data_IF_958193547984
#
_entry.id   IF_958193547984
#
_cell.length_a   1.000
_cell.length_b   1.000
_cell.length_c   1.000
_cell.angle_alpha   90.00
_cell.angle_beta   90.00
_cell.angle_gamma   90.00
#
_symmetry.space_group_name_H-M   'P 1'
#
loop_
_entity.id
_entity.type
_entity.pdbx_description
1 polymer ?
#
# COMPACT_ATOMS: atom_id res chain seq x y z
N UNK A 1 -61.63 -38.93 -21.49
CA UNK A 1 -60.76 -39.58 -21.21
C UNK A 1 -59.49 -38.53 -21.04
N UNK A 2 -59.59 -37.92 -19.76
CA UNK A 2 -58.42 -36.58 -19.46
C UNK A 2 -57.19 -37.04 -18.40
N UNK A 3 -56.43 -36.97 -19.20
CA UNK A 3 -54.84 -36.89 -18.49
C UNK A 3 -54.63 -36.16 -17.43
N UNK A 4 -53.94 -36.62 -16.55
CA UNK A 4 -53.47 -35.58 -15.52
C UNK A 4 -52.16 -35.22 -16.10
N UNK A 5 -52.01 -34.02 -15.95
CA UNK A 5 -50.92 -33.63 -16.00
C UNK A 5 -49.40 -33.35 -14.84
N UNK A 6 -48.65 -34.14 -14.88
CA UNK A 6 -47.47 -34.64 -14.10
C UNK A 6 -46.43 -32.68 -13.92
N UNK A 7 -46.91 -32.09 -12.48
CA UNK A 7 -45.58 -31.03 -12.40
C UNK A 7 -44.92 -31.69 -11.41
N UNK A 8 -43.29 -31.79 -12.52
CA UNK A 8 -42.17 -31.69 -12.07
C UNK A 8 -41.61 -30.37 -11.01
N UNK A 9 -41.69 -30.69 -10.08
CA UNK A 9 -40.76 -30.41 -8.73
C UNK A 9 -39.66 -29.84 -8.64
N UNK A 10 -38.42 -29.24 -9.21
CA UNK A 10 -37.08 -29.01 -9.11
C UNK A 10 -37.19 -28.93 -7.87
N UNK A 11 -36.89 -29.87 -7.30
CA UNK A 11 -35.53 -29.62 -5.84
C UNK A 11 -34.60 -28.94 -5.79
N UNK A 12 -34.24 -27.33 -5.88
CA UNK A 12 -33.00 -26.60 -5.68
C UNK A 12 -32.78 -27.51 -4.09
N UNK A 13 -31.60 -28.43 -3.79
CA UNK A 13 -30.88 -28.60 -2.91
C UNK A 13 -29.70 -27.63 -3.06
N UNK A 14 -29.90 -26.14 -2.17
CA UNK A 14 -29.04 -25.65 -1.81
C UNK A 14 -27.95 -25.95 -0.42
N UNK A 15 -27.07 -26.42 -1.35
CA UNK A 15 -26.04 -27.23 -0.37
C UNK A 15 -25.05 -26.04 0.44
N UNK A 16 -25.52 -25.97 1.95
CA UNK A 16 -25.45 -25.01 2.84
C UNK A 16 -23.84 -25.64 2.77
N UNK A 17 -22.86 -25.39 2.96
CA UNK A 17 -21.36 -25.47 2.90
C UNK A 17 -20.89 -24.90 3.87
N UNK A 18 -21.32 -25.95 5.27
CA UNK A 18 -21.04 -25.73 6.64
C UNK A 18 -19.38 -25.40 6.48
N UNK A 19 -18.84 -24.12 6.68
CA UNK A 19 -17.40 -24.52 6.87
C UNK A 19 -17.07 -24.32 8.07
N UNK A 20 -16.65 -25.46 8.71
CA UNK A 20 -16.16 -26.08 9.93
C UNK A 20 -15.07 -25.13 10.35
N UNK A 21 -15.44 -24.58 11.45
CA UNK A 21 -14.38 -23.54 12.13
C UNK A 21 -13.45 -24.50 12.69
N UNK A 22 -12.21 -23.94 11.65
CA UNK A 22 -11.25 -24.71 12.50
C UNK A 22 -10.88 -24.14 13.78
N UNK A 23 -10.62 -25.60 14.86
CA UNK A 23 -10.10 -25.54 16.00
C UNK A 23 -8.91 -25.23 16.05
N UNK A 24 -7.97 -25.02 17.06
CA UNK A 24 -6.98 -24.43 17.03
C UNK A 24 -6.43 -26.49 17.80
N UNK A 25 -5.21 -27.25 17.45
CA UNK A 25 -5.36 -28.46 17.91
C UNK A 25 -4.55 -28.28 19.45
N UNK A 26 -5.14 -29.69 19.88
CA UNK A 26 -4.79 -29.79 21.14
C UNK A 26 -3.23 -30.04 21.66
N UNK A 27 -2.28 -29.05 21.60
CA UNK A 27 -1.23 -29.31 21.63
C UNK A 27 -0.76 -27.76 22.88
N UNK A 28 0.45 -27.65 23.67
CA UNK A 28 0.99 -26.67 24.16
C UNK A 28 0.93 -25.81 23.17
N UNK A 29 1.66 -25.48 22.35
CA UNK A 29 1.61 -24.40 21.21
C UNK A 29 0.11 -24.03 20.60
N UNK A 30 -0.72 -25.16 20.25
CA UNK A 30 -2.04 -24.51 19.97
C UNK A 30 -2.58 -24.12 20.81
N UNK A 31 -2.73 -24.32 22.34
CA UNK A 31 -3.43 -23.96 23.59
C UNK A 31 -2.69 -22.58 23.80
N UNK A 32 -1.66 -21.95 23.92
CA UNK A 32 -0.84 -20.42 24.10
C UNK A 32 -1.59 -20.04 22.46
N UNK A 33 -1.59 -20.51 21.20
CA UNK A 33 -2.10 -19.76 20.47
C UNK A 33 -3.54 -19.51 20.43
N UNK A 34 -4.52 -20.42 20.99
CA UNK A 34 -5.96 -20.21 20.98
C UNK A 34 -6.34 -18.88 22.32
N UNK A 35 -5.23 -18.79 23.46
CA UNK A 35 -5.31 -18.31 23.92
C UNK A 35 -4.81 -16.64 23.84
N UNK A 36 -4.00 -16.53 22.68
CA UNK A 36 -2.94 -15.24 22.67
C UNK A 36 -4.40 -14.93 21.50
N UNK A 37 -4.97 -15.20 20.45
CA UNK A 37 -6.00 -15.14 19.09
C UNK A 37 -7.21 -14.47 19.94
N UNK A 38 -8.02 -15.20 21.07
CA UNK A 38 -8.94 -14.56 22.21
C UNK A 38 -8.47 -13.25 22.53
N UNK A 39 -7.25 -13.47 23.29
CA UNK A 39 -7.15 -11.98 23.76
C UNK A 39 -6.87 -10.72 23.27
N UNK A 40 -6.03 -11.31 22.29
CA UNK A 40 -5.96 -10.58 20.70
C UNK A 40 -7.48 -9.95 20.19
N UNK A 41 -8.41 -10.76 20.00
CA UNK A 41 -9.48 -10.66 19.50
C UNK A 41 -10.44 -9.64 19.99
N UNK A 42 -10.41 -9.98 21.69
CA UNK A 42 -11.21 -9.04 21.92
C UNK A 42 -10.66 -7.71 21.98
N UNK A 43 -9.52 -7.44 22.12
CA UNK A 43 -9.05 -5.73 22.00
C UNK A 43 -9.15 -5.13 23.21
N UNK A 44 -9.77 -5.69 24.68
CA UNK A 44 -9.72 -4.98 25.61
C UNK A 44 -7.83 -5.51 25.78
N UNK A 45 -7.49 -4.19 25.98
CA UNK A 45 -6.05 -3.53 26.35
C UNK A 45 -6.16 -4.26 28.07
N UNK A 46 -6.91 -3.97 29.33
CA UNK A 46 -6.47 -5.14 30.16
C UNK A 46 -6.34 -6.61 30.41
N UNK A 47 -7.13 -7.14 29.39
CA UNK A 47 -7.25 -8.43 29.08
C UNK A 47 -6.04 -9.45 28.47
N UNK A 48 -5.55 -8.40 27.58
CA UNK A 48 -4.25 -8.73 26.85
C UNK A 48 -3.00 -8.57 27.39
N UNK A 49 -3.07 -7.37 28.48
CA UNK A 49 -2.16 -7.28 29.17
C UNK A 49 -1.67 -8.22 30.26
N UNK A 50 -2.43 -8.63 30.92
CA UNK A 50 -2.40 -9.92 31.48
C UNK A 50 -1.93 -11.45 30.62
N UNK A 51 -2.58 -11.15 29.65
CA UNK A 51 -2.09 -12.60 28.56
C UNK A 51 -0.24 -11.97 28.43
N UNK A 52 -0.04 -10.90 27.74
CA UNK A 52 1.39 -11.11 27.43
C UNK A 52 2.71 -10.70 28.76
N UNK A 53 2.08 -10.29 29.83
CA UNK A 53 2.96 -10.49 30.65
C UNK A 53 2.90 -11.98 31.59
N UNK A 54 1.80 -12.60 31.28
CA UNK A 54 2.13 -13.79 32.04
C UNK A 54 2.78 -15.00 30.69
N UNK A 55 2.92 -14.81 29.42
CA UNK A 55 2.77 -15.83 28.51
C UNK A 55 4.00 -15.43 27.82
N UNK A 56 4.96 -14.03 27.67
CA UNK A 56 5.47 -13.56 27.17
C UNK A 56 6.81 -13.10 27.95
N UNK A 57 8.14 -13.08 27.29
CA UNK A 57 9.07 -12.60 28.40
C UNK A 57 8.96 -11.37 27.89
N UNK A 58 9.68 -10.76 28.89
CA UNK A 58 9.29 -8.94 29.41
C UNK A 58 10.02 -8.24 27.62
N UNK A 59 9.36 -7.62 27.33
CA UNK A 59 9.57 -6.74 25.65
C UNK A 59 9.13 -5.38 25.83
N UNK A 60 10.03 -4.10 25.93
CA UNK A 60 9.41 -2.88 25.59
C UNK A 60 8.55 -2.87 24.92
N UNK A 61 7.13 -1.93 25.17
CA UNK A 61 6.28 -1.41 23.89
C UNK A 61 5.57 -3.06 23.48
N UNK A 62 5.86 -3.70 23.66
CA UNK A 62 5.29 -5.53 22.91
C UNK A 62 3.35 -5.21 23.03
N UNK A 63 3.25 -4.29 24.23
CA UNK A 63 1.80 -4.58 24.29
C UNK A 63 1.33 -3.43 23.48
N UNK A 64 1.65 -2.11 23.33
CA UNK A 64 1.52 -0.91 22.85
C UNK A 64 1.35 -1.21 20.86
N UNK A 65 2.59 -2.07 20.61
CA UNK A 65 2.53 -2.84 19.11
C UNK A 65 1.24 -3.38 18.92
N UNK A 66 1.74 -4.04 19.83
CA UNK A 66 0.37 -5.33 19.50
C UNK A 66 -1.59 -4.78 19.51
N UNK A 67 -1.69 -4.07 20.19
CA UNK A 67 -3.02 -3.32 19.93
C UNK A 67 -3.16 -2.25 19.41
N UNK A 68 -2.05 -1.87 18.63
CA UNK A 68 -2.04 -0.60 17.25
C UNK A 68 -2.13 -1.47 15.84
N UNK A 69 -1.33 -2.93 16.40
CA UNK A 69 -1.67 -3.90 15.30
C UNK A 69 -3.29 -4.54 15.12
N UNK A 70 -3.56 -4.57 16.42
CA UNK A 70 -5.29 -5.30 16.53
C UNK A 70 -6.00 -3.73 15.76
N UNK A 71 -6.12 -2.80 16.34
CA UNK A 71 -6.87 -1.82 15.68
C UNK A 71 -6.94 -1.97 14.13
N UNK A 72 -5.57 -1.63 13.54
CA UNK A 72 -5.31 -1.77 12.36
C UNK A 72 -6.49 -3.27 11.61
N UNK A 73 -5.79 -4.28 11.96
CA UNK A 73 -6.46 -5.60 11.35
C UNK A 73 -7.99 -6.11 11.66
N UNK A 74 -8.41 -5.09 12.93
CA UNK A 74 -9.53 -6.02 13.56
C UNK A 74 -9.64 -7.01 14.32
N UNK A 75 -8.17 -7.76 14.35
CA UNK A 75 -7.81 -9.43 15.32
C UNK A 75 -7.97 -10.15 13.45
N UNK A 76 -7.83 -11.53 14.22
CA UNK A 76 -7.79 -12.63 12.83
C UNK A 76 -8.65 -13.37 13.14
N UNK A 77 -9.29 -14.53 12.27
CA UNK A 77 -9.81 -15.76 11.65
C UNK A 77 -9.09 -16.21 11.74
N UNK A 78 -8.53 -17.76 12.43
CA UNK A 78 -8.20 -19.16 12.08
C UNK A 78 -9.15 -19.63 10.91
N UNK A 79 -7.92 -19.88 9.48
CA UNK A 79 -8.33 -20.68 8.79
C UNK A 79 -8.13 -21.64 8.30
N UNK A 80 -6.87 -22.14 8.54
CA UNK A 80 -6.40 -23.88 8.55
C UNK A 80 -4.99 -23.40 9.01
N UNK A 81 -4.94 -24.95 9.74
CA UNK A 81 -3.53 -25.37 10.75
C UNK A 81 -2.14 -26.05 9.77
N UNK A 82 -1.74 -25.57 9.20
CA UNK A 82 -0.18 -25.95 8.69
C UNK A 82 0.30 -26.84 9.00
N UNK A 83 1.37 -26.84 10.14
CA UNK A 83 1.80 -27.57 11.06
C UNK A 83 1.57 -27.58 12.52
N UNK A 84 1.46 -28.78 13.29
CA UNK A 84 1.45 -28.67 14.63
C UNK A 84 2.16 -29.71 15.69
N UNK A 85 2.89 -29.08 16.54
CA UNK A 85 3.86 -29.89 17.37
C UNK A 85 3.60 -29.27 18.95
N UNK A 86 4.21 -29.96 19.53
CA UNK A 86 3.88 -29.72 21.02
C UNK A 86 4.78 -28.21 21.24
N UNK A 87 5.33 -27.75 20.66
CA UNK A 87 6.40 -26.30 20.51
C UNK A 87 6.58 -25.69 19.12
N UNK A 88 5.95 -26.19 18.45
CA UNK A 88 5.69 -25.00 17.16
C UNK A 88 4.15 -24.90 16.85
N UNK A 89 3.42 -23.96 16.63
CA UNK A 89 2.08 -23.82 15.81
C UNK A 89 2.46 -23.22 14.09
N UNK A 90 2.26 -23.72 13.25
CA UNK A 90 1.77 -22.54 11.60
C UNK A 90 0.11 -22.60 11.47
N UNK A 91 -0.22 -21.68 11.04
CA UNK A 91 -1.57 -21.70 10.77
C UNK A 91 -1.69 -20.55 9.49
N UNK A 92 -2.75 -20.33 8.83
CA UNK A 92 -2.73 -19.32 7.96
C UNK A 92 -4.40 -18.92 8.88
N UNK A 93 -4.52 -17.05 8.52
CA UNK A 93 -5.14 -16.54 9.50
C UNK A 93 -5.70 -15.79 8.61
N UNK A 94 -6.80 -14.78 8.56
CA UNK A 94 -7.20 -13.83 7.96
C UNK A 94 -7.36 -12.64 8.85
N UNK A 95 -6.98 -11.41 8.70
CA UNK A 95 -7.83 -10.15 8.89
C UNK A 95 -8.88 -10.13 9.05
N UNK A 96 -9.86 -9.43 10.43
CA UNK A 96 -11.15 -9.52 10.25
C UNK A 96 -12.16 -7.97 9.78
N UNK A 97 -10.89 -6.69 9.73
CA UNK A 97 -10.92 -5.79 8.72
C UNK A 97 -10.63 -5.65 7.32
N UNK A 98 -10.16 -6.73 7.02
CA UNK A 98 -9.62 -6.72 5.49
C UNK A 98 -9.47 -8.35 4.81
N UNK A 99 -9.13 -8.47 3.37
CA UNK A 99 -9.13 -10.22 2.89
C UNK A 99 -8.02 -10.04 3.19
N UNK A 100 -7.09 -9.49 3.74
CA UNK A 100 -5.33 -10.04 3.91
C UNK A 100 -5.40 -11.52 4.59
N UNK A 101 -4.48 -12.35 4.21
CA UNK A 101 -4.14 -13.21 4.83
C UNK A 101 -2.87 -13.21 5.05
N UNK A 102 -2.61 -13.99 6.36
CA UNK A 102 -1.20 -14.46 6.94
C UNK A 102 -0.88 -15.47 7.23
N UNK A 103 0.33 -15.85 7.38
CA UNK A 103 0.95 -16.66 8.19
C UNK A 103 1.44 -16.77 9.49
N UNK A 104 0.71 -17.23 10.39
CA UNK A 104 1.36 -16.93 11.28
C UNK A 104 1.94 -18.73 12.13
N UNK A 105 3.52 -18.18 13.04
CA UNK A 105 4.03 -19.01 12.90
C UNK A 105 4.39 -18.55 15.03
N UNK A 106 3.42 -19.54 15.71
CA UNK A 106 3.75 -19.39 17.05
C UNK A 106 5.37 -20.73 17.64
N UNK A 107 5.98 -20.25 18.39
CA UNK A 107 6.91 -20.94 19.05
C UNK A 107 6.61 -20.90 20.45
N UNK A 108 6.68 -22.10 21.34
CA UNK A 108 6.77 -21.99 22.74
C UNK A 108 7.91 -22.90 23.13
N UNK A 109 8.11 -22.84 24.33
CA UNK A 109 9.23 -23.44 25.39
C UNK A 109 9.01 -24.66 25.55
N UNK A 110 9.29 -25.89 25.37
CA UNK A 110 9.63 -26.83 25.76
C UNK A 110 9.27 -27.55 27.39
N UNK A 111 9.95 -26.35 28.40
CA UNK A 111 9.54 -26.89 29.91
C UNK A 111 8.04 -26.46 30.28
N UNK A 112 7.73 -27.06 31.28
CA UNK A 112 6.12 -27.24 32.05
C UNK A 112 5.28 -25.63 32.15
N UNK A 113 6.87 -24.51 31.43
CA UNK A 113 5.88 -23.10 31.58
C UNK A 113 5.18 -22.78 29.96
N UNK A 114 5.50 -23.17 29.08
CA UNK A 114 5.11 -22.90 27.62
C UNK A 114 5.18 -21.79 27.30
N UNK A 115 5.87 -21.17 27.93
CA UNK A 115 6.06 -19.59 27.37
C UNK A 115 5.89 -19.43 25.77
N UNK A 116 5.63 -18.66 25.51
CA UNK A 116 5.83 -18.15 23.93
C UNK A 116 7.17 -17.34 24.20
N UNK A 117 7.76 -18.58 23.48
CA UNK A 117 9.28 -17.73 23.04
C UNK A 117 9.81 -17.05 21.77
N UNK A 118 8.61 -17.67 20.57
CA UNK A 118 8.48 -16.09 19.36
C UNK A 118 6.91 -16.57 18.47
N UNK A 119 6.85 -14.98 17.99
CA UNK A 119 5.62 -15.47 17.33
C UNK A 119 6.17 -14.18 16.35
N UNK A 120 5.89 -14.77 15.04
CA UNK A 120 5.87 -14.18 13.51
C UNK A 120 4.88 -14.42 12.85
N UNK A 121 4.23 -12.95 12.02
CA UNK A 121 3.11 -12.86 11.59
C UNK A 121 3.82 -12.36 10.04
N UNK A 122 3.75 -13.13 9.03
CA UNK A 122 4.07 -12.55 7.72
C UNK A 122 2.67 -12.25 6.78
N UNK A 123 2.74 -11.92 6.23
CA UNK A 123 1.97 -11.02 4.78
C UNK A 123 1.99 -12.36 3.87
N UNK A 124 0.76 -13.28 3.42
CA UNK A 124 0.89 -13.74 2.12
C UNK A 124 -0.19 -13.39 1.39
N UNK A 125 -0.34 -13.95 -0.27
CA UNK A 125 -1.21 -13.68 -0.88
C UNK A 125 -2.26 -15.03 -0.26
N UNK A 126 -3.58 -14.61 -0.90
CA UNK A 126 -4.62 -15.17 -0.46
C UNK A 126 -4.79 -16.46 -1.06
N UNK A 127 -4.72 -17.73 -0.01
CA UNK A 127 -4.74 -19.08 -0.81
C UNK A 127 -5.65 -19.35 -1.60
N UNK A 128 -5.32 -20.59 -3.11
CA UNK A 128 -6.67 -20.58 -3.77
C UNK A 128 -8.22 -20.96 -3.56
N UNK A 129 -7.16 -21.94 -2.15
CA UNK A 129 -8.73 -22.91 -1.27
C UNK A 129 -9.87 -21.38 -0.79
N UNK A 130 -9.49 -20.32 -0.51
CA UNK A 130 -10.09 -19.71 -0.25
C UNK A 130 -10.48 -18.59 -1.15
N UNK A 131 -10.18 -18.35 -2.58
CA UNK A 131 -10.86 -17.58 -3.68
C UNK A 131 -12.03 -16.81 -3.27
N UNK A 132 -12.01 -15.78 -3.84
CA UNK A 132 -12.98 -14.72 -3.25
C UNK A 132 -14.12 -15.09 -4.27
N UNK A 133 -15.23 -15.20 -4.61
CA UNK A 133 -16.28 -14.95 -5.38
C UNK A 133 -16.22 -13.50 -6.98
N UNK A 134 -15.59 -13.83 -7.69
CA UNK A 134 -15.88 -12.98 -8.72
C UNK A 134 -17.33 -12.20 -8.86
N UNK A 135 -17.72 -11.19 -8.81
CA UNK A 135 -19.12 -10.32 -8.75
C UNK A 135 -19.61 -10.10 -9.91
N UNK A 136 -20.65 -9.90 -10.34
CA UNK A 136 -20.88 -9.16 -11.61
C UNK A 136 -20.23 -7.36 -11.66
N UNK A 137 -20.48 -6.79 -12.54
CA UNK A 137 -20.36 -5.48 -12.35
C UNK A 137 -21.07 -4.86 -11.11
N UNK A 138 -22.71 -4.94 -11.73
CA UNK A 138 -23.67 -4.51 -10.58
C UNK A 138 -23.82 -4.82 -9.09
N UNK A 139 -23.26 -5.80 -9.07
CA UNK A 139 -23.19 -6.61 -7.83
C UNK A 139 -21.65 -6.25 -7.31
N UNK A 140 -20.29 -5.98 -7.88
CA UNK A 140 -19.51 -5.20 -7.47
C UNK A 140 -19.96 -3.84 -6.76
N UNK A 141 -20.43 -2.87 -8.00
CA UNK A 141 -20.68 -1.35 -7.05
C UNK A 141 -21.61 -1.86 -6.04
N UNK A 142 -22.59 -2.37 -5.77
CA UNK A 142 -23.59 -2.72 -4.75
C UNK A 142 -22.61 -2.56 -3.70
N UNK A 143 -22.13 -4.05 -3.40
CA UNK A 143 -20.61 -4.30 -2.37
C UNK A 143 -19.82 -3.32 -2.07
N UNK A 144 -19.40 -2.77 -2.87
CA UNK A 144 -18.30 -1.92 -2.51
C UNK A 144 -19.03 -0.22 -2.14
N UNK A 145 -20.00 -0.04 -2.26
CA UNK A 145 -21.02 1.26 -1.67
C UNK A 145 -21.12 0.79 -0.32
N UNK A 146 -21.71 -0.30 0.24
CA UNK A 146 -22.04 -1.14 1.01
C UNK A 146 -20.43 -1.07 2.39
N UNK A 147 -19.81 -1.89 1.72
CA UNK A 147 -18.07 -1.53 2.39
C UNK A 147 -17.72 -0.23 3.05
N UNK A 148 -17.82 0.28 1.82
CA UNK A 148 -17.78 1.73 2.36
C UNK A 148 -18.19 2.64 3.35
N UNK A 149 -19.83 2.44 2.92
CA UNK A 149 -20.38 3.42 4.13
C UNK A 149 -20.48 2.82 5.29
N UNK A 150 -20.32 0.89 5.22
CA UNK A 150 -19.58 0.72 6.86
C UNK A 150 -18.17 0.93 7.73
N UNK A 151 -17.35 1.37 6.56
CA UNK A 151 -16.13 2.01 7.17
C UNK A 151 -16.15 3.42 7.82
N UNK A 152 -16.92 4.05 6.31
CA UNK A 152 -17.61 5.61 7.14
C UNK A 152 -18.03 5.53 8.42
N UNK A 153 -19.12 4.38 8.53
CA UNK A 153 -20.05 4.21 9.71
C UNK A 153 -19.05 4.00 10.94
N UNK A 154 -17.97 3.64 11.25
CA UNK A 154 -17.14 2.84 12.15
C UNK A 154 -15.76 3.97 12.02
N UNK A 155 -16.05 5.37 11.41
CA UNK A 155 -15.21 6.34 10.96
C UNK A 155 -13.53 5.41 10.92
N UNK A 156 -13.47 4.37 9.88
CA UNK A 156 -12.25 4.35 9.40
C UNK A 156 -12.17 4.70 7.85
N UNK A 157 -12.97 5.05 7.51
CA UNK A 157 -12.83 5.87 5.69
C UNK A 157 -13.44 7.45 5.61
N UNK A 158 -12.57 7.73 5.22
CA UNK A 158 -12.61 9.43 4.92
C UNK A 158 -11.80 9.95 3.75
N UNK A 159 -12.56 9.83 2.67
CA UNK A 159 -12.23 9.94 0.99
C UNK A 159 -13.14 9.91 0.00
N UNK A 160 -12.39 9.86 -1.60
CA UNK A 160 -12.69 9.91 -2.59
C UNK A 160 -12.81 8.60 -3.01
N UNK A 161 -13.29 7.73 -4.05
CA UNK A 161 -13.25 6.26 -5.16
C UNK A 161 -13.72 6.66 -6.36
N UNK A 162 -12.90 6.11 -7.07
CA UNK A 162 -13.14 6.04 -8.58
C UNK A 162 -13.12 4.84 -8.99
N UNK A 163 -13.85 4.02 -9.67
CA UNK A 163 -13.97 3.11 -10.61
C UNK A 163 -14.12 3.02 -11.58
N UNK A 164 -13.15 3.03 -12.67
CA UNK A 164 -13.55 2.92 -14.51
C UNK A 164 -13.39 1.64 -15.17
N UNK A 165 -13.93 1.36 -16.04
CA UNK A 165 -14.49 0.14 -16.83
C UNK A 165 -14.52 0.81 -18.84
N UNK A 166 -13.37 -0.15 -18.74
CA UNK A 166 -12.95 0.56 -20.14
C UNK A 166 -13.37 1.72 -20.85
N UNK A 167 -12.28 2.99 -19.88
CA UNK A 167 -12.56 4.33 -19.95
C UNK A 167 -14.38 4.85 -19.54
N UNK A 168 -15.09 4.34 -19.00
CA UNK A 168 -16.41 4.81 -18.44
C UNK A 168 -16.36 4.69 -16.53
N UNK A 169 -16.58 5.92 -16.31
CA UNK A 169 -16.77 5.71 -14.70
C UNK A 169 -18.37 4.70 -14.56
N UNK A 170 -17.91 3.84 -13.71
CA UNK A 170 -18.97 2.78 -13.18
C UNK A 170 -19.27 2.60 -11.98
N UNK A 171 -18.25 3.85 -11.18
CA UNK A 171 -18.66 4.31 -9.55
C UNK A 171 -17.55 5.33 -9.04
N UNK A 172 -18.08 6.30 -8.64
CA UNK A 172 -17.68 7.62 -8.46
C UNK A 172 -17.81 8.48 -7.23
N UNK A 173 -17.60 8.66 -6.51
CA UNK A 173 -18.29 8.66 -4.88
C UNK A 173 -17.47 9.21 -3.81
N UNK A 174 -17.93 10.39 -2.79
CA UNK A 174 -16.78 10.89 -1.40
C UNK A 174 -17.22 10.84 -0.93
N UNK A 175 -16.96 10.80 0.83
CA UNK A 175 -17.36 10.57 1.65
C UNK A 175 -16.36 10.60 3.12
N UNK A 176 -17.03 10.85 3.99
CA UNK A 176 -16.66 11.90 5.09
C UNK A 176 -16.11 13.26 5.29
N UNK A 177 -15.18 13.83 6.26
CA UNK A 177 -15.02 15.12 6.08
C UNK A 177 -13.52 15.51 5.62
N UNK A 178 -13.36 16.43 4.77
CA UNK A 178 -12.19 16.54 4.44
C UNK A 178 -11.70 18.32 5.24
N UNK A 179 -12.55 18.17 6.42
CA UNK A 179 -11.71 18.98 7.44
C UNK A 179 -12.86 19.06 8.40
N UNK A 180 -12.60 18.24 9.54
CA UNK A 180 -13.13 18.10 10.44
C UNK A 180 -13.86 19.33 11.63
N UNK A 181 -13.00 20.15 11.60
CA UNK A 181 -13.06 21.11 11.83
C UNK A 181 -14.09 22.07 11.83
N UNK A 182 -14.01 22.85 10.28
CA UNK A 182 -15.12 23.08 9.70
C UNK A 182 -16.08 22.80 8.72
N UNK A 183 -16.24 21.42 9.48
CA UNK A 183 -16.82 20.56 8.57
C UNK A 183 -17.19 20.44 7.50
N UNK A 184 -16.04 20.24 6.43
CA UNK A 184 -15.94 20.42 5.40
C UNK A 184 -16.22 19.01 4.76
N UNK A 185 -17.15 18.60 3.67
CA UNK A 185 -17.21 17.67 3.02
C UNK A 185 -16.41 17.24 2.39
N UNK A 186 -15.77 16.00 1.96
CA UNK A 186 -15.08 15.80 0.54
C UNK A 186 -15.91 15.47 -0.43
N UNK A 187 -15.29 16.12 -1.74
CA UNK A 187 -15.70 15.60 -3.01
C UNK A 187 -14.91 15.24 -3.71
N UNK A 188 -15.21 14.89 -5.15
CA UNK A 188 -14.26 14.50 -6.14
C UNK A 188 -12.93 15.05 -6.24
N UNK A 189 -13.27 16.47 -6.18
CA UNK A 189 -12.48 17.29 -6.35
C UNK A 189 -11.17 17.84 -4.99
N UNK A 190 -11.61 16.90 -3.83
CA UNK A 190 -10.60 17.15 -3.01
C UNK A 190 -8.94 16.70 -3.23
N UNK A 191 -8.60 17.19 -2.98
CA UNK A 191 -6.99 17.08 -3.46
C UNK A 191 -6.27 16.28 -2.04
N UNK A 192 -6.35 15.01 -2.12
CA UNK A 192 -5.51 14.32 -0.98
C UNK A 192 -3.78 14.12 -1.15
N UNK A 193 -3.36 14.28 -0.23
CA UNK A 193 -1.37 13.83 -0.34
C UNK A 193 -2.01 12.27 -0.23
N UNK A 194 -0.89 11.89 -1.64
CA UNK A 194 -0.77 10.68 -2.32
C UNK A 194 0.35 9.56 -1.70
N UNK A 195 1.10 10.53 -0.87
CA UNK A 195 2.40 9.50 0.03
C UNK A 195 3.16 9.21 -0.99
N UNK A 196 3.67 7.97 -1.02
CA UNK A 196 4.07 7.14 -2.09
C UNK A 196 4.12 6.55 -3.69
N UNK A 197 2.46 7.06 -4.03
CA UNK A 197 2.27 7.21 -5.48
C UNK A 197 2.69 7.65 -6.09
N UNK A 198 3.77 9.01 -5.62
CA UNK A 198 4.55 10.16 -6.29
C UNK A 198 5.65 9.09 -7.03
N UNK A 199 5.82 8.05 -6.63
CA UNK A 199 6.89 6.80 -7.02
C UNK A 199 6.60 6.90 -8.62
N UNK A 200 5.45 6.53 -8.82
CA UNK A 200 4.95 6.39 -10.14
C UNK A 200 5.14 7.37 -11.12
N UNK A 201 5.29 8.33 -10.90
CA UNK A 201 6.10 9.46 -11.63
C UNK A 201 7.11 9.88 -11.74
N UNK A 202 8.06 9.94 -10.54
CA UNK A 202 9.44 9.42 -10.90
C UNK A 202 9.61 8.35 -11.54
N UNK A 203 9.69 7.09 -11.46
CA UNK A 203 9.45 6.05 -12.87
C UNK A 203 9.09 6.56 -14.23
N UNK A 204 8.45 6.69 -14.78
CA UNK A 204 7.82 7.11 -16.00
C UNK A 204 8.81 8.45 -16.02
N UNK A 205 9.04 9.48 -15.28
CA UNK A 205 10.04 10.85 -15.83
C UNK A 205 11.52 10.07 -15.95
N UNK A 206 11.66 9.25 -15.27
CA UNK A 206 13.29 8.39 -15.25
C UNK A 206 13.26 7.74 -16.82
N UNK A 207 12.07 6.98 -17.29
CA UNK A 207 12.36 6.22 -18.35
C UNK A 207 12.02 6.70 -19.36
N UNK A 208 11.00 8.22 -19.03
CA UNK A 208 10.97 9.28 -20.66
C UNK A 208 12.58 9.30 -20.57
N UNK A 209 13.74 9.61 -19.93
CA UNK A 209 14.69 10.31 -20.48
C UNK A 209 15.21 9.09 -20.63
N UNK A 210 15.36 7.92 -20.44
CA UNK A 210 16.06 6.51 -21.25
C UNK A 210 15.30 6.68 -22.52
N UNK A 211 14.11 6.18 -23.00
CA UNK A 211 13.75 6.55 -24.15
C UNK A 211 14.17 7.33 -24.96
N UNK A 212 14.14 8.57 -23.97
CA UNK A 212 14.78 9.47 -25.38
C UNK A 212 16.64 9.79 -25.48
N UNK A 213 17.33 8.31 -24.74
CA UNK A 213 18.35 8.15 -24.67
C UNK A 213 19.65 8.68 -23.71
N UNK A 214 18.45 9.59 -22.97
CA UNK A 214 19.64 10.70 -22.17
C UNK A 214 20.04 9.73 -21.04
N UNK A 215 19.65 8.54 -20.54
CA UNK A 215 20.46 8.25 -19.54
C UNK A 215 19.83 6.15 -20.06
N UNK A 216 20.77 5.60 -19.24
CA UNK A 216 20.61 3.58 -19.23
C UNK A 216 20.06 3.65 -17.77
N UNK A 217 19.10 3.01 -17.91
CA UNK A 217 19.29 2.34 -16.21
C UNK A 217 19.93 1.68 -15.73
N UNK A 218 20.93 1.28 -16.88
CA UNK A 218 22.31 0.03 -16.73
C UNK A 218 23.33 1.37 -15.68
N UNK A 219 23.22 2.45 -15.81
CA UNK A 219 24.27 3.39 -15.11
C UNK A 219 23.99 3.60 -13.87
N UNK A 220 25.32 4.03 -13.42
CA UNK A 220 25.54 4.35 -12.29
C UNK A 220 25.40 5.33 -11.91
N UNK A 221 24.73 5.28 -10.53
CA UNK A 221 24.25 7.21 -9.62
C UNK A 221 25.40 7.74 -10.66
N UNK A 222 26.58 7.79 -9.81
CA UNK A 222 28.25 8.62 -10.50
C UNK A 222 28.20 9.10 -11.26
N UNK A 223 27.56 8.42 -12.33
CA UNK A 223 27.79 8.69 -14.09
C UNK A 223 26.74 10.26 -14.21
N UNK A 224 25.78 10.58 -13.39
CA UNK A 224 24.74 11.83 -13.36
C UNK A 224 25.08 13.00 -12.38
N UNK A 225 25.36 12.32 -10.86
CA UNK A 225 26.07 12.87 -9.86
C UNK A 225 27.07 12.93 -9.90
N UNK A 226 27.94 13.56 -10.27
CA UNK A 226 29.54 13.15 -9.87
C UNK A 226 30.02 13.58 -9.42
N UNK A 227 29.74 14.85 -8.00
CA UNK A 227 29.79 14.48 -6.66
C UNK A 227 29.22 14.09 -5.92
N UNK A 228 28.55 13.29 -6.24
CA UNK A 228 28.03 12.61 -4.74
C UNK A 228 29.31 11.71 -3.90
N UNK A 229 28.82 11.88 -2.68
CA UNK A 229 29.77 12.07 -1.25
C UNK A 229 30.36 10.39 -1.39
N UNK A 230 29.56 9.52 -1.22
CA UNK A 230 29.60 7.90 -1.39
C UNK A 230 30.25 7.39 -2.40
N UNK A 231 31.61 7.16 -2.55
CA UNK A 231 31.98 6.40 -4.05
C UNK A 231 31.34 4.83 -4.54
N UNK A 232 31.23 4.17 -3.02
CA UNK A 232 30.19 3.14 -3.42
C UNK A 232 29.12 3.07 -3.97
N UNK A 233 28.43 4.14 -3.34
CA UNK A 233 26.43 4.34 -4.06
C UNK A 233 27.12 4.83 -5.14
N UNK A 234 27.68 6.34 -5.54
CA UNK A 234 28.16 6.31 -6.51
C UNK A 234 28.90 5.65 -8.17
N UNK A 235 29.70 4.50 -7.46
CA UNK A 235 29.69 3.40 -8.83
C UNK A 235 29.43 1.83 -8.89
N UNK A 236 28.67 1.90 -7.62
CA UNK A 236 28.16 0.15 -7.56
C UNK A 236 26.16 0.44 -7.59
N UNK A 237 25.79 1.58 -7.10
CA UNK A 237 24.54 1.72 -7.21
C UNK A 237 23.81 2.24 -8.45
N UNK A 238 22.76 1.60 -9.38
CA UNK A 238 22.59 2.05 -10.48
C UNK A 238 21.17 2.33 -10.92
N UNK A 239 20.76 3.06 -11.77
CA UNK A 239 19.32 3.65 -11.69
C UNK A 239 18.31 2.51 -11.51
N UNK A 240 18.50 0.97 -12.01
CA UNK A 240 18.01 -0.14 -12.31
C UNK A 240 17.30 -0.01 -10.28
N UNK A 241 18.58 -0.37 -9.70
CA UNK A 241 18.57 -0.65 -8.39
C UNK A 241 17.82 0.26 -7.42
N UNK A 242 17.58 1.59 -7.99
CA UNK A 242 17.23 2.60 -7.54
C UNK A 242 15.39 2.80 -7.69
N UNK A 243 15.31 2.26 -8.56
CA UNK A 243 14.13 1.93 -9.21
C UNK A 243 13.27 0.62 -8.47
N UNK A 244 14.21 -0.45 -8.24
CA UNK A 244 13.55 -1.49 -7.75
C UNK A 244 13.74 -1.32 -5.92
N UNK A 245 14.04 -0.71 -5.43
CA UNK A 245 14.91 -0.80 -4.13
C UNK A 245 15.65 -1.75 -3.64
N UNK A 246 16.44 -1.94 -4.75
CA UNK A 246 17.88 -2.91 -4.79
C UNK A 246 19.08 -2.49 -4.34
N UNK A 247 19.15 -1.46 -4.51
CA UNK A 247 20.16 -0.80 -3.95
C UNK A 247 20.79 -0.30 -2.82
N UNK A 248 20.55 -0.87 -1.76
CA UNK A 248 20.76 -0.39 -0.32
C UNK A 248 20.66 0.57 0.04
N UNK A 249 20.51 2.13 -0.34
CA UNK A 249 20.21 3.17 0.02
C UNK A 249 19.59 3.65 1.22
N UNK A 250 18.77 2.79 1.73
CA UNK A 250 18.56 3.09 2.85
C UNK A 250 17.28 4.15 2.70
N UNK A 251 16.83 4.80 3.96
CA UNK A 251 15.73 4.97 4.10
C UNK A 251 15.75 6.57 4.39
N UNK A 252 14.58 7.80 4.29
CA UNK A 252 15.05 9.44 4.69
C UNK A 252 14.20 9.43 6.27
N UNK A 253 13.05 8.58 6.61
CA UNK A 253 12.80 8.85 8.08
C UNK A 253 13.52 7.93 8.55
N UNK A 254 13.33 8.34 9.54
CA UNK A 254 13.57 8.47 11.73
C UNK A 254 14.53 9.92 11.75
N UNK A 255 15.27 10.30 13.28
CA UNK A 255 15.12 11.22 14.45
C UNK A 255 15.99 12.45 13.08
N UNK A 256 16.96 12.09 12.45
CA UNK A 256 17.51 13.08 11.29
C UNK A 256 16.41 13.65 10.74
N UNK A 257 15.81 12.76 10.11
CA UNK A 257 14.98 13.54 9.16
C UNK A 257 13.92 14.32 9.92
N UNK A 258 13.30 14.07 10.88
CA UNK A 258 12.22 14.66 11.78
C UNK A 258 13.33 16.12 12.01
N UNK A 259 14.58 16.23 12.64
CA UNK A 259 14.92 16.96 12.75
C UNK A 259 15.55 18.50 11.97
N UNK A 260 15.42 17.68 10.71
CA UNK A 260 15.58 18.71 9.58
C UNK A 260 14.44 18.86 8.26
N UNK A 261 13.35 18.48 8.45
CA UNK A 261 12.44 18.10 7.74
C UNK A 261 11.69 19.47 7.26
N UNK A 262 11.65 20.24 7.97
CA UNK A 262 11.36 21.86 6.87
C UNK A 262 12.54 22.67 6.66
N UNK A 263 14.14 22.14 6.65
CA UNK A 263 15.07 22.77 6.23
C UNK A 263 14.96 22.01 5.05
N UNK A 264 15.22 20.41 4.58
CA UNK A 264 14.84 19.65 3.55
C UNK A 264 14.15 20.34 2.15
N UNK A 265 14.15 21.22 1.67
CA UNK A 265 13.42 22.09 0.56
C UNK A 265 13.98 21.70 -0.68
N UNK A 266 14.78 21.15 -0.88
CA UNK A 266 15.38 20.77 -2.36
C UNK A 266 15.46 19.34 -2.60
N UNK A 267 15.60 18.39 -3.64
CA UNK A 267 16.08 17.29 -3.38
C UNK A 267 17.77 17.34 -3.09
N UNK A 268 18.29 18.18 -3.33
CA UNK A 268 20.23 18.35 -3.25
C UNK A 268 20.28 18.59 -1.47
N UNK A 269 19.15 18.98 -0.84
CA UNK A 269 19.49 19.07 0.66
C UNK A 269 19.30 17.25 1.40
N UNK A 270 18.70 16.53 0.59
CA UNK A 270 18.34 14.99 0.93
C UNK A 270 19.50 14.55 0.46
N UNK A 271 20.13 14.90 -0.44
CA UNK A 271 21.50 14.27 -0.79
C UNK A 271 22.84 14.99 0.34
N UNK A 272 22.63 16.25 0.50
CA UNK A 272 24.34 16.77 1.36
C UNK A 272 23.67 16.13 2.57
N UNK A 273 21.91 15.57 3.37
CA UNK A 273 22.29 15.18 4.32
C UNK A 273 22.49 13.56 4.18
N UNK A 274 21.95 12.77 3.29
CA UNK A 274 21.91 11.63 3.58
C UNK A 274 23.49 10.67 2.56
N UNK A 275 23.80 11.66 1.73
CA UNK A 275 24.62 10.99 0.34
C UNK A 275 26.03 10.09 0.82
N UNK A 276 26.47 11.14 2.41
CA UNK A 276 27.94 10.11 2.88
C UNK A 276 27.59 8.64 2.97
N UNK A 277 26.36 7.94 3.63
CA UNK A 277 26.15 7.00 4.24
C UNK A 277 26.29 5.86 2.84
N UNK A 278 26.70 5.10 3.23
CA UNK A 278 27.56 3.35 2.93
C UNK A 278 26.33 2.90 2.86
N UNK A 279 26.20 1.89 1.56
CA UNK A 279 25.04 0.98 0.94
C UNK A 279 24.94 0.38 2.54
N UNK A 280 23.28 -0.27 2.51
CA UNK A 280 23.25 -1.12 3.98
C UNK A 280 23.67 -2.62 3.44
N UNK A 281 24.05 -2.95 2.23
CA UNK A 281 23.94 -4.11 1.45
C UNK A 281 24.59 -3.77 -0.09
N UNK A 282 25.18 -5.20 0.00
CA UNK A 282 25.38 -5.26 -1.68
C UNK A 282 24.42 -4.61 -2.78
N UNK A 283 24.69 -3.72 -3.43
CA UNK A 283 23.78 -3.55 -4.44
C UNK A 283 23.31 -4.59 -4.77
N UNK A 284 22.13 -4.51 -5.66
CA UNK A 284 21.74 -6.05 -6.18
C UNK A 284 21.64 -7.33 -5.59
N UNK A 285 21.61 -7.21 -4.08
CA UNK A 285 22.02 -8.44 -3.60
C UNK A 285 20.38 -8.78 -2.40
N UNK A 286 19.95 -7.60 -2.27
CA UNK A 286 19.09 -7.64 -1.36
C UNK A 286 18.00 -6.58 -1.64
N UNK A 287 16.50 -6.62 -1.60
CA UNK A 287 15.36 -6.01 -1.25
C UNK A 287 15.32 -5.34 -0.23
N UNK A 288 15.08 -3.94 -0.16
CA UNK A 288 14.66 -2.96 1.06
C UNK A 288 14.06 -1.39 0.42
N UNK A 289 12.51 -1.66 0.69
CA UNK A 289 11.90 -0.62 0.49
C UNK A 289 13.10 1.10 0.55
N UNK A 290 12.97 2.38 -0.19
CA UNK A 290 14.15 2.87 -0.31
C UNK A 290 13.44 4.23 -0.91
N UNK A 291 13.21 4.82 0.26
CA UNK A 291 12.54 6.46 0.54
C UNK A 291 13.74 7.45 -0.48
N UNK A 292 15.13 7.30 -0.15
CA UNK A 292 16.06 8.27 -0.59
C UNK A 292 16.56 7.46 -1.96
N UNK A 293 16.15 6.32 -2.35
CA UNK A 293 16.64 6.04 -3.64
C UNK A 293 15.89 6.71 -4.55
N UNK A 294 14.63 6.77 -4.61
CA UNK A 294 13.42 7.47 -5.19
C UNK A 294 14.22 9.77 -5.31
N UNK A 295 14.47 9.61 -4.20
CA UNK A 295 15.27 10.92 -4.06
C UNK A 295 16.36 11.38 -5.20
N UNK A 296 17.21 9.91 -5.19
CA UNK A 296 17.99 9.73 -5.92
C UNK A 296 17.82 9.90 -7.31
N UNK A 297 17.03 9.38 -8.11
CA UNK A 297 16.51 9.48 -9.39
C UNK A 297 15.91 10.46 -9.68
N UNK A 298 14.87 11.49 -8.46
CA UNK A 298 14.31 13.07 -8.35
C UNK A 298 15.90 13.85 -8.80
N UNK A 299 16.66 14.10 -8.19
CA UNK A 299 18.55 14.23 -8.43
C UNK A 299 18.25 13.62 -9.59
N UNK A 300 18.99 12.68 -10.37
CA UNK A 300 19.06 12.88 -11.67
C UNK A 300 18.22 13.59 -12.73
N UNK A 301 16.71 13.15 -12.54
CA UNK A 301 16.19 13.70 -13.70
C UNK A 301 16.15 15.18 -13.68
N UNK A 302 16.89 15.81 -12.38
CA UNK A 302 17.16 17.37 -12.96
C UNK A 302 18.57 17.55 -13.68
N UNK A 303 19.43 17.07 -13.09
CA UNK A 303 20.56 16.85 -13.23
C UNK A 303 20.46 16.48 -15.21
N UNK A 304 19.74 15.37 -15.53
CA UNK A 304 19.81 14.98 -16.65
C UNK A 304 18.68 16.28 -17.55
N UNK A 305 17.51 16.40 -17.38
CA UNK A 305 17.02 17.40 -18.10
C UNK A 305 17.19 19.05 -17.69
N UNK A 306 17.53 19.23 -16.93
CA UNK A 306 18.03 20.99 -17.11
C UNK A 306 17.02 21.52 -16.07
N UNK A 307 15.84 20.80 -15.96
CA UNK A 307 14.73 21.57 -14.91
C UNK A 307 14.54 20.77 -13.41
N UNK A 308 14.29 21.31 -12.81
CA UNK A 308 13.31 21.02 -11.59
C UNK A 308 12.76 19.83 -11.65
N UNK A 309 12.66 18.62 -10.40
CA UNK A 309 11.80 17.80 -10.66
C UNK A 309 10.37 17.80 -10.68
N UNK A 310 10.16 18.96 -10.21
CA UNK A 310 8.29 19.57 -10.30
C UNK A 310 7.86 20.02 -11.45
N UNK A 311 9.04 20.93 -11.68
CA UNK A 311 8.72 21.17 -13.38
C UNK A 311 8.81 20.22 -14.84
N UNK A 312 9.63 18.92 -14.24
CA UNK A 312 9.82 18.08 -15.22
C UNK A 312 8.69 17.15 -15.29
N UNK A 313 8.27 16.46 -14.30
CA UNK A 313 6.54 16.04 -14.31
C UNK A 313 6.02 16.91 -14.43
N UNK A 314 5.41 17.85 -13.87
CA UNK A 314 4.04 19.15 -14.90
C UNK A 314 4.40 18.96 -15.73
N UNK A 315 5.30 19.36 -16.63
CA UNK A 315 5.31 19.49 -18.03
C UNK A 315 5.32 18.14 -18.97
N UNK A 316 6.35 17.19 -18.41
CA UNK A 316 6.27 15.86 -19.34
C UNK A 316 5.28 14.78 -18.64
N UNK A 317 4.51 15.14 -17.90
CA UNK A 317 3.48 13.92 -17.08
C UNK A 317 2.05 14.62 -16.73
N UNK A 318 2.00 15.43 -16.35
CA UNK A 318 0.74 16.24 -15.62
C UNK A 318 0.08 16.45 -16.55
N UNK A 319 0.32 17.80 -17.49
CA UNK A 319 0.09 18.14 -18.39
C UNK A 319 -0.27 17.22 -19.68
N UNK A 320 0.88 16.60 -20.04
CA UNK A 320 -0.07 15.31 -21.31
C UNK A 320 -1.01 14.55 -20.98
N UNK A 321 -0.64 14.20 -19.84
CA UNK A 321 -1.96 13.36 -18.67
C UNK A 321 -3.48 13.93 -18.54
N UNK A 322 -3.44 15.76 -18.87
CA UNK A 322 -4.34 16.22 -18.47
C UNK A 322 -4.74 16.37 -16.50
N UNK A 323 -3.95 16.02 -15.95
CA UNK A 323 -3.86 16.54 -14.51
C UNK A 323 -3.64 17.49 -13.99
N UNK A 324 -4.75 18.41 -14.00
CA UNK A 324 -5.01 19.62 -13.91
C UNK A 324 -4.98 19.99 -12.12
N UNK A 325 -4.52 19.14 -11.39
CA UNK A 325 -5.03 18.90 -9.99
C UNK A 325 -4.17 18.04 -9.02
N UNK A 326 -3.10 18.07 -9.56
CA UNK A 326 -1.51 17.28 -8.81
C UNK A 326 -0.58 18.28 -9.02
N UNK A 327 0.05 18.09 -8.03
CA UNK A 327 1.00 18.84 -7.86
C UNK A 327 1.75 18.44 -6.67
N UNK A 328 3.38 19.11 -6.21
CA UNK A 328 3.69 19.25 -5.01
C UNK A 328 4.26 20.23 -4.30
N UNK A 329 2.89 21.32 -4.03
CA UNK A 329 3.43 22.97 -3.77
C UNK A 329 4.27 22.68 -2.14
N UNK A 330 5.29 23.67 -1.58
CA UNK A 330 5.16 23.53 -0.20
C UNK A 330 3.81 23.54 0.54
N UNK A 331 3.93 23.02 1.81
CA UNK A 331 3.14 22.90 2.67
C UNK A 331 2.48 24.21 3.25
N UNK A 332 3.57 25.19 3.36
CA UNK A 332 3.44 26.58 3.86
C UNK A 332 2.49 27.26 2.78
N UNK A 333 1.73 26.85 1.13
CA UNK A 333 1.18 27.47 0.28
C UNK A 333 -0.23 27.02 0.53
N UNK A 334 -1.08 27.98 -0.04
CA UNK A 334 -2.26 27.60 0.46
C UNK A 334 -2.91 26.78 -0.86
N UNK A 335 -3.47 25.87 -0.90
CA UNK A 335 -3.89 24.86 -2.20
C UNK A 335 -5.23 25.03 -2.20
N UNK A 336 -5.96 24.94 -2.82
CA UNK A 336 -7.13 25.25 -3.03
C UNK A 336 -7.73 23.49 -2.50
N UNK A 337 -9.50 23.69 -1.93
CA UNK A 337 -9.60 21.66 -2.26
C UNK A 337 -9.32 20.88 -1.46
N UNK A 338 -7.17 21.67 -0.96
CA UNK A 338 -6.42 19.84 -0.55
C UNK A 338 -7.30 19.90 1.32
N UNK A 339 -7.92 18.69 1.42
CA UNK A 339 -7.80 18.12 2.78
C UNK A 339 -6.59 18.07 3.80
N UNK A 340 -7.00 18.17 4.61
CA UNK A 340 -6.49 17.92 6.35
C UNK A 340 -6.50 16.64 6.43
N UNK A 341 -5.35 15.94 6.56
CA UNK A 341 -4.88 14.89 6.86
C UNK A 341 -5.04 14.65 8.67
N UNK A 342 -5.98 13.34 8.45
CA UNK A 342 -6.14 12.72 10.32
C UNK A 342 -5.65 12.21 10.60
N UNK A 343 -4.51 11.76 12.01
CA UNK A 343 -4.28 10.24 12.54
C UNK A 343 -4.24 10.37 14.09
N UNK A 344 -4.39 8.67 13.76
CA UNK A 344 -4.20 8.45 15.59
C UNK A 344 -2.90 7.95 15.96
N UNK A 345 -2.02 8.07 15.67
CA UNK A 345 -0.78 7.65 15.62
C UNK A 345 -0.47 8.03 17.25
N UNK A 346 -0.70 8.65 17.80
CA UNK A 346 -0.73 8.99 19.33
C UNK A 346 -1.24 9.42 20.32
N UNK A 347 -3.06 9.22 19.54
CA UNK A 347 -3.94 9.07 20.13
C UNK A 347 -4.81 8.27 19.99
N UNK A 348 -6.15 7.85 20.47
CA UNK A 348 -7.04 7.62 20.42
C UNK A 348 -8.66 7.90 19.46
N UNK A 349 -7.90 9.20 19.49
CA UNK A 349 -8.79 10.57 18.51
C UNK A 349 -8.16 11.03 17.39
N UNK A 350 -9.31 11.36 15.94
CA UNK A 350 -8.08 11.54 15.31
C UNK A 350 -7.84 12.86 15.48
N UNK A 351 -6.78 13.55 15.22
CA UNK A 351 -6.07 14.86 15.23
C UNK A 351 -5.34 14.98 13.74
N UNK A 352 -5.58 15.90 13.28
CA UNK A 352 -4.67 16.88 12.06
C UNK A 352 -2.90 16.32 12.39
N UNK A 353 -2.54 15.94 11.11
CA UNK A 353 -1.81 15.62 11.17
C UNK A 353 -0.81 16.80 10.59
N UNK A 354 -0.66 17.45 10.88
CA UNK A 354 0.40 19.02 10.44
C UNK A 354 1.93 18.76 10.78
N UNK A 355 2.16 17.89 11.82
CA UNK A 355 3.63 18.35 12.70
C UNK A 355 4.32 17.38 12.11
N UNK A 356 4.11 15.98 11.08
CA UNK A 356 4.96 15.24 10.62
C UNK A 356 5.38 15.20 8.64
N UNK A 357 4.75 16.45 8.36
CA UNK A 357 5.25 16.69 7.28
C UNK A 357 6.09 17.52 6.70
N UNK A 358 6.56 17.11 5.67
CA UNK A 358 7.92 17.52 5.13
C UNK A 358 7.81 18.91 4.41
N UNK A 359 8.84 19.98 4.05
CA UNK A 359 8.52 21.36 3.62
C UNK A 359 7.59 20.95 2.97
N UNK A 360 7.83 19.97 2.02
CA UNK A 360 7.14 19.50 0.51
C UNK A 360 6.79 18.07 0.20
N UNK A 361 5.93 17.53 -0.89
CA UNK A 361 6.39 15.92 -1.25
C UNK A 361 7.48 16.39 -2.28
N UNK A 362 8.14 15.04 -2.36
CA UNK A 362 9.43 14.96 -3.17
C UNK A 362 9.61 13.97 -4.00
N UNK A 363 9.91 13.74 -4.83
CA UNK A 363 10.21 12.63 -5.87
C UNK A 363 10.27 10.77 -5.30
N UNK A 364 10.36 10.24 -4.09
CA UNK A 364 10.14 9.67 -3.13
C UNK A 364 8.64 9.38 -2.32
N UNK A 365 7.71 10.54 -2.18
CA UNK A 365 6.76 10.36 -1.97
C UNK A 365 5.93 11.69 -1.95
N UNK A 366 4.83 12.02 -0.95
CA UNK A 366 3.67 13.55 -0.51
C UNK A 366 3.69 13.78 -1.96
N UNK A 367 3.06 15.13 -2.16
CA UNK A 367 1.91 15.71 -3.09
C UNK A 367 0.89 15.71 -3.09
N UNK A 368 0.10 16.10 -3.58
CA UNK A 368 -1.59 15.68 -3.77
C UNK A 368 -1.81 15.54 -5.00
N UNK A 369 -3.51 14.61 -4.92
CA UNK A 369 -3.97 14.74 -6.57
C UNK A 369 -5.38 14.32 -6.22
N UNK A 370 -6.07 14.08 -7.16
CA UNK A 370 -7.43 13.67 -7.05
C UNK A 370 -7.47 12.38 -7.64
N UNK A 371 -8.76 11.75 -7.36
CA UNK A 371 -9.20 10.41 -7.56
C UNK A 371 -9.30 10.11 -9.27
N UNK A 372 -9.89 11.43 -9.69
CA UNK A 372 -9.74 11.92 -11.39
C UNK A 372 -8.29 11.48 -11.93
N UNK A 373 -7.61 12.61 -11.57
CA UNK A 373 -6.46 12.66 -11.96
C UNK A 373 -5.41 11.28 -12.20
N UNK A 374 -5.38 10.72 -10.94
CA UNK A 374 -4.82 9.52 -11.24
C UNK A 374 -5.56 8.40 -12.25
N UNK A 375 -6.90 8.57 -12.48
CA UNK A 375 -7.58 8.03 -13.47
C UNK A 375 -6.94 8.31 -14.91
N UNK A 376 -6.55 9.69 -15.27
CA UNK A 376 -6.07 9.86 -16.01
C UNK A 376 -4.81 10.04 -16.52
N UNK A 377 -4.25 9.90 -15.05
CA UNK A 377 -2.21 9.23 -15.57
C UNK A 377 -2.64 7.99 -15.88
N UNK A 378 -2.98 6.99 -15.56
CA UNK A 378 -3.66 5.40 -15.98
C UNK A 378 -3.75 5.39 -17.22
N UNK A 379 -5.03 5.92 -17.75
CA UNK A 379 -5.35 6.33 -18.91
C UNK A 379 -3.91 6.79 -20.16
N UNK A 380 -3.53 7.76 -19.67
CA UNK A 380 -2.28 7.86 -20.54
C UNK A 380 -1.11 7.47 -20.77
N UNK A 381 -1.07 6.28 -19.63
CA UNK A 381 -0.22 5.25 -19.46
C UNK A 381 -0.57 4.31 -19.89
N UNK A 382 -1.47 3.64 -19.77
CA UNK A 382 -2.19 2.48 -20.96
C UNK A 382 -1.92 2.95 -22.29
N UNK A 383 -2.59 4.32 -22.73
CA UNK A 383 -2.78 4.96 -24.46
C UNK A 383 -1.49 5.38 -24.74
N UNK A 384 -0.17 4.90 -24.02
CA UNK A 384 0.91 4.53 -24.85
C UNK A 384 1.21 6.39 -24.91
N UNK A 385 0.76 7.47 -24.10
CA UNK A 385 0.70 8.55 -24.32
C UNK A 385 2.28 9.57 -23.89
N UNK A 386 2.48 8.80 -22.66
CA UNK A 386 3.52 9.11 -21.62
C UNK A 386 5.06 8.44 -21.87
N UNK A 387 5.07 7.04 -22.55
CA UNK A 387 6.00 6.17 -23.20
C UNK A 387 5.44 5.41 -24.06
N UNK A 388 6.24 4.82 -24.73
CA UNK A 388 5.67 3.92 -25.56
C UNK A 388 5.42 2.36 -24.78
N UNK A 389 5.25 1.42 -26.18
CA UNK A 389 4.48 -0.01 -25.43
C UNK A 389 5.71 -0.68 -24.71
N UNK A 390 6.94 -0.81 -25.42
CA UNK A 390 8.26 -1.43 -24.56
C UNK A 390 8.74 -0.53 -23.44
N UNK A 391 8.65 0.93 -23.44
CA UNK A 391 8.91 1.89 -21.83
C UNK A 391 7.81 1.49 -21.37
N UNK A 392 6.35 1.09 -21.69
CA UNK A 392 5.38 0.90 -20.77
C UNK A 392 5.45 -0.49 -20.27
N UNK A 393 5.53 -1.74 -20.63
CA UNK A 393 5.83 -2.67 -20.20
C UNK A 393 7.30 -2.75 -19.30
N UNK A 394 7.86 -2.20 -19.47
CA UNK A 394 9.29 -2.05 -18.83
C UNK A 394 9.03 -1.23 -17.79
N UNK A 395 7.99 -0.42 -17.49
CA UNK A 395 7.86 0.18 -16.13
C UNK A 395 7.03 -0.58 -15.56
N UNK A 396 5.93 -1.50 -15.70
CA UNK A 396 5.39 -2.26 -15.17
C UNK A 396 5.51 -3.51 -15.23
N UNK A 397 6.44 -4.12 -15.64
CA UNK A 397 6.36 -5.65 -15.33
C UNK A 397 7.08 -5.77 -13.92
N UNK A 398 7.31 -6.87 -13.25
CA UNK A 398 7.86 -7.20 -12.16
C UNK A 398 9.39 -7.78 -12.40
N UNK A 399 10.41 -6.86 -11.78
CA UNK A 399 11.83 -7.15 -11.59
C UNK A 399 12.32 -8.17 -11.18
N UNK A 400 13.28 -9.39 -11.36
CA UNK A 400 14.03 -10.23 -10.98
C UNK A 400 14.95 -9.37 -9.53
N UNK A 401 14.90 -9.90 -8.80
CA UNK A 401 15.59 -9.67 -7.34
C UNK A 401 14.63 -8.82 -6.27
N UNK A 402 13.67 -8.52 -6.80
CA UNK A 402 12.43 -8.02 -5.69
C UNK A 402 11.08 -9.12 -5.14
N UNK A 403 10.75 -8.99 -4.00
CA UNK A 403 9.87 -10.12 -3.63
C UNK A 403 8.79 -10.58 -4.61
N UNK A 404 8.79 -12.11 -4.99
CA UNK A 404 8.13 -12.76 -5.65
C UNK A 404 8.15 -11.84 -7.24
N UNK A 405 8.88 -11.05 -7.65
CA UNK A 405 8.71 -10.41 -8.54
C UNK A 405 7.19 -9.31 -8.71
N UNK A 406 7.38 -8.87 -7.42
CA UNK A 406 5.64 -8.13 -7.48
C UNK A 406 6.04 -6.80 -7.31
N UNK A 407 7.42 -6.14 -7.72
CA UNK A 407 7.64 -4.99 -7.79
C UNK A 407 8.39 -4.96 -9.38
N UNK A 408 8.15 -3.86 -9.68
CA UNK A 408 8.68 -2.96 -11.24
C UNK A 408 9.33 -1.84 -10.84
N UNK A 409 9.24 -0.85 -12.10
CA UNK A 409 9.89 0.12 -11.60
C UNK A 409 8.90 1.56 -11.24
N UNK A 410 8.73 1.53 -9.56
CA UNK A 410 8.22 2.60 -9.12
C UNK A 410 6.32 2.27 -8.97
N UNK A 411 6.19 0.91 -9.50
CA UNK A 411 4.66 -0.11 -9.15
C UNK A 411 5.29 -1.00 -9.09
N UNK A 412 4.00 -1.13 -8.29
CA UNK A 412 3.77 -2.92 -7.39
C UNK A 412 3.21 -3.74 -8.73
N UNK A 413 3.40 -4.78 -9.35
CA UNK A 413 2.76 -5.64 -10.34
C UNK A 413 2.40 -7.31 -9.32
N UNK A 414 0.87 -7.33 -9.03
CA UNK A 414 0.52 -8.63 -8.57
C UNK A 414 -0.45 -9.08 -9.16
N UNK A 415 -0.82 -10.42 -8.95
CA UNK A 415 -1.49 -11.12 -9.21
C UNK A 415 -2.83 -11.01 -7.87
N UNK A 416 -4.03 -10.33 -8.24
CA UNK A 416 -5.14 -10.13 -7.31
C UNK A 416 -6.64 -11.11 -7.79
N UNK A 417 -6.60 -11.93 -7.13
CA UNK A 417 -7.80 -13.33 -7.05
C UNK A 417 -7.99 -13.63 -8.59
N UNK A 418 -6.54 -13.73 -9.28
CA UNK A 418 -6.49 -14.19 -10.51
C UNK A 418 -6.54 -12.96 -11.75
N UNK A 419 -6.65 -11.93 -11.19
CA UNK A 419 -6.67 -10.66 -11.79
C UNK A 419 -4.82 -10.00 -12.08
N UNK A 420 -4.56 -10.02 -12.85
CA UNK A 420 -3.20 -8.94 -12.84
C UNK A 420 -3.90 -7.49 -12.88
N UNK A 421 -2.92 -6.77 -11.59
CA UNK A 421 -2.88 -5.46 -11.62
C UNK A 421 -1.72 -4.57 -11.30
N UNK A 422 -1.68 -3.60 -11.80
CA UNK A 422 -0.14 -3.26 -11.19
C UNK A 422 -0.55 -1.46 -10.65
N UNK A 423 0.01 -0.90 -10.37
CA UNK A 423 0.24 0.53 -9.85
C UNK A 423 1.10 0.63 -8.47
N UNK A 424 0.17 1.51 -7.41
CA UNK A 424 1.08 2.02 -5.96
C UNK A 424 0.28 2.83 -5.02
N UNK A 425 0.27 1.88 -4.07
CA UNK A 425 -0.14 2.39 -2.71
C UNK A 425 0.56 3.22 -2.18
N UNK A 426 0.13 4.62 -1.80
CA UNK A 426 0.34 5.61 -0.71
C UNK A 426 0.36 5.72 0.82
N UNK A 427 1.14 5.97 1.69
CA UNK A 427 0.52 5.96 2.96
C UNK A 427 1.50 6.68 4.01
N UNK A 428 1.61 7.41 5.12
CA UNK A 428 2.07 7.83 6.13
C UNK A 428 0.90 8.50 6.90
N UNK A 429 1.01 8.97 8.03
CA UNK A 429 -0.30 9.54 8.98
C UNK A 429 -1.00 10.44 8.57
N UNK A 430 -1.95 10.43 8.60
CA UNK A 430 -3.07 11.27 7.78
C UNK A 430 -3.43 11.17 6.31
N UNK A 431 -2.62 9.94 5.48
CA UNK A 431 -2.84 10.31 4.27
C UNK A 431 -2.48 8.40 3.77
N UNK A 432 -3.89 8.28 2.73
CA UNK A 432 -3.28 6.84 2.40
C UNK A 432 -3.87 7.07 0.95
N UNK A 433 -3.62 6.52 -0.07
CA UNK A 433 -3.89 6.49 -1.31
C UNK A 433 -3.71 4.81 -1.94
N UNK A 434 -4.50 4.45 -3.11
CA UNK A 434 -3.66 3.01 -3.83
C UNK A 434 -4.80 3.70 -5.19
N UNK A 435 -3.64 3.73 -6.59
CA UNK A 435 -4.30 3.62 -7.66
C UNK A 435 -3.86 1.95 -8.04
N UNK A 436 -4.92 0.93 -8.19
CA UNK A 436 -4.99 -0.53 -9.51
C UNK A 436 -5.21 0.03 -10.93
N UNK A 437 -4.35 -0.75 -11.77
CA UNK A 437 -4.28 -0.40 -13.50
C UNK A 437 -4.46 -1.87 -13.55
N UNK A 438 -5.88 -2.83 -13.47
CA UNK A 438 -6.02 -4.00 -14.13
C UNK A 438 -6.47 -4.64 -15.29
N UNK A 439 -5.74 -4.25 -16.51
CA UNK A 439 -5.71 -4.70 -17.93
C UNK A 439 -6.81 -5.70 -18.37
N UNK A 440 -6.57 -6.98 -17.74
CA UNK A 440 -7.07 -7.92 -18.50
C UNK A 440 -8.75 -7.72 -18.18
N UNK A 441 -9.30 -7.57 -17.18
CA UNK A 441 -10.68 -7.21 -17.06
C UNK A 441 -11.64 -5.64 -17.33
N UNK A 442 -10.43 -5.00 -18.14
CA UNK A 442 -10.50 -3.27 -18.01
C UNK A 442 -10.56 -2.74 -17.21
N UNK A 443 -10.34 -2.31 -15.72
CA UNK A 443 -10.61 -1.73 -14.51
C UNK A 443 -9.55 -1.12 -14.56
N UNK A 444 -9.81 0.17 -13.81
CA UNK A 444 -8.95 1.24 -12.99
C UNK A 444 -9.45 1.51 -11.88
N UNK A 445 -8.88 1.26 -10.71
CA UNK A 445 -9.50 1.35 -9.40
C UNK A 445 -8.60 2.55 -8.82
N UNK A 446 -9.02 4.10 -8.21
CA UNK A 446 -8.38 5.32 -7.34
C UNK A 446 -9.14 5.20 -6.48
N UNK A 447 -8.72 4.80 -5.51
CA UNK A 447 -8.99 5.00 -3.76
C UNK A 447 -8.12 6.20 -2.85
N UNK A 448 -8.47 7.56 -2.71
CA UNK A 448 -7.60 8.75 -1.92
C UNK A 448 -8.63 8.63 -0.44
N UNK A 449 -7.80 8.59 0.32
CA UNK A 449 -8.61 9.12 1.80
C UNK A 449 -7.30 9.86 2.83
N UNK A 450 -7.95 10.82 3.39
CA UNK A 450 -7.02 11.64 4.65
C UNK A 450 -7.29 11.51 5.58
N UNK A 451 -7.33 10.05 5.85
CA UNK A 451 -6.97 8.74 7.22
C UNK A 451 -5.57 8.22 7.46
N UNK A 452 -5.48 7.69 8.41
CA UNK A 452 -4.66 6.88 8.45
C UNK A 452 -4.46 5.34 7.54
N UNK A 453 -3.54 5.07 6.54
CA UNK A 453 -3.28 3.34 6.37
C UNK A 453 -3.99 2.40 7.43
N UNK A 454 -4.81 1.83 6.77
CA UNK A 454 -4.85 1.27 5.95
C UNK A 454 -6.90 1.76 5.32
N UNK A 455 -6.88 3.16 4.98
CA UNK A 455 -8.12 3.34 5.12
C UNK A 455 -7.98 3.13 3.68
N UNK A 456 -7.68 3.39 2.73
CA UNK A 456 -7.76 3.65 0.82
C UNK A 456 -7.77 2.52 0.79
N UNK A 457 -6.29 1.25 0.53
CA UNK A 457 -6.13 0.72 0.81
C UNK A 457 -6.81 -0.99 0.97
N UNK A 458 -7.49 -0.58 2.20
CA UNK A 458 -8.53 -1.83 2.29
C UNK A 458 -9.81 -1.76 1.19
N UNK A 459 -10.19 -0.51 0.98
CA UNK A 459 -10.91 -0.53 -0.07
C UNK A 459 -10.85 -0.24 -1.27
N UNK A 460 -9.65 -0.67 -1.80
CA UNK A 460 -8.98 -0.54 -2.87
C UNK A 460 -9.30 -2.30 -3.77
N UNK A 461 -8.63 -3.11 -2.12
CA UNK A 461 -7.72 -4.22 -2.47
C UNK A 461 -9.58 -5.38 -2.40
N UNK A 462 -10.59 -4.58 -1.50
CA UNK A 462 -12.00 -5.15 -1.40
C UNK A 462 -12.64 -5.41 -2.83
N UNK A 463 -12.08 -4.09 -3.64
CA UNK A 463 -12.96 -4.08 -5.02
C UNK A 463 -11.90 -5.08 -5.90
N UNK A 464 -10.58 -4.78 -6.04
CA UNK A 464 -9.68 -5.89 -6.52
C UNK A 464 -9.75 -7.20 -7.00
N UNK A 465 -10.51 -7.12 -5.60
CA UNK A 465 -10.55 -8.78 -5.07
C UNK A 465 -11.66 -9.56 -5.35
N UNK A 466 -12.42 -8.33 -6.02
CA UNK A 466 -13.98 -8.83 -6.28
C UNK A 466 -14.23 -8.75 -7.56
N UNK A 467 -13.29 -8.22 -8.59
CA UNK A 467 -13.21 -7.87 -10.19
C UNK A 467 -14.02 -8.94 -10.99
N UNK A 468 -15.46 -8.25 -11.53
CA UNK A 468 -15.83 -9.51 -12.89
C UNK A 468 -15.01 -10.42 -13.09
N UNK A 469 -14.80 -11.79 -13.74
CA UNK A 469 -14.09 -12.56 -14.71
C UNK A 469 -14.49 -11.60 -15.92
N UNK A 470 -13.80 -12.02 -16.94
CA UNK A 470 -13.12 -11.16 -18.15
C UNK A 470 -14.73 -12.09 -19.09
#
# INVERSE_FOLDING_TARGET
MRLPKLASALLFSISLVCIAQTKSPDTPAGHQFAAWLESFNRGEINAHREFVEKNFPPQPSRLERQMEFRQRTGGFDLKKVVESSPTKLVVLVQERLSDQFAQLTMEVKADESHQISGIELRAIPRPAEFALPHLSQSGLIAATRKTIEAEVAADRFAGAVLIVKDGKPVFSEAYGLADREHKTANTLKTRFRIGSMNKMFTAVATLQLAQAGKLDVKDPVGKYLTDYPNKDVATKVTIHELLTHTGGTGDIFGPEFESHRLELRTLQDYVNLYGKRAPKFEPGSQWEYSNYGFILLGAIIEKVSGKSYYDYVRENIYVPAGMTSTGSDPEDKAVSDRSIGYTKMDSSAWTPNTDTLPYRGTSAGGGYSTVEDLVRFAEALEGHKLLDALYTEMLTSGKPGTPDRSYAYGFEDRMVNGTRCFGHGGGAPGMNGDLKICPGPGYLIAVLANLDPPAASRVSDFIANRLPEK
#
